data_IF_825613940244
#
_entry.id   IF_825613940244
#
_cell.length_a   1.000
_cell.length_b   1.000
_cell.length_c   1.000
_cell.angle_alpha   90.00
_cell.angle_beta   90.00
_cell.angle_gamma   90.00
#
_symmetry.space_group_name_H-M   'P 1'
#
loop_
_entity.id
_entity.type
_entity.pdbx_description
1 polymer ?
#
# COMPACT_ATOMS: atom_id res chain seq x y z
N UNK A 1 -23.80 -22.43 -14.15
CA UNK A 1 -24.16 -21.48 -13.62
C UNK A 1 -24.86 -20.07 -14.12
N UNK A 2 -25.11 -19.77 -14.99
CA UNK A 2 -25.44 -18.56 -15.40
C UNK A 2 -26.10 -17.30 -14.63
N UNK A 3 -25.24 -16.66 -14.04
CA UNK A 3 -26.01 -15.59 -13.68
C UNK A 3 -25.41 -14.12 -14.00
N UNK A 4 -26.02 -13.62 -15.21
CA UNK A 4 -25.61 -12.32 -15.44
C UNK A 4 -25.71 -11.51 -14.26
N UNK A 5 -26.57 -11.16 -13.58
CA UNK A 5 -26.71 -10.44 -12.09
C UNK A 5 -26.09 -10.59 -11.21
N UNK A 6 -25.33 -11.18 -11.02
CA UNK A 6 -23.96 -11.99 -10.05
C UNK A 6 -22.78 -11.31 -10.69
N UNK A 7 -22.39 -11.90 -11.91
CA UNK A 7 -21.35 -11.61 -12.85
C UNK A 7 -21.32 -9.86 -12.74
N UNK A 8 -22.28 -9.04 -13.35
CA UNK A 8 -22.15 -7.77 -13.29
C UNK A 8 -22.40 -7.15 -12.11
N UNK A 9 -22.86 -7.53 -11.19
CA UNK A 9 -22.51 -6.87 -9.87
C UNK A 9 -21.41 -7.52 -8.91
N UNK A 10 -20.60 -8.11 -9.43
CA UNK A 10 -19.13 -8.70 -8.43
C UNK A 10 -18.55 -7.99 -9.12
N UNK A 11 -18.53 -8.10 -10.69
CA UNK A 11 -17.70 -7.07 -11.83
C UNK A 11 -16.97 -5.98 -11.62
N UNK A 12 -18.79 -5.02 -11.05
CA UNK A 12 -18.77 -3.71 -10.46
C UNK A 12 -18.16 -3.75 -9.23
N UNK A 13 -18.26 -4.21 -8.00
CA UNK A 13 -17.76 -4.54 -6.87
C UNK A 13 -16.19 -4.61 -7.06
N UNK A 14 -15.58 -5.21 -7.51
CA UNK A 14 -14.46 -5.45 -7.69
C UNK A 14 -13.43 -3.93 -8.88
N UNK A 15 -14.70 -3.57 -9.93
CA UNK A 15 -13.96 -2.28 -10.19
C UNK A 15 -14.27 -1.46 -9.11
N UNK A 16 -14.85 -1.49 -8.19
CA UNK A 16 -15.09 -0.50 -6.94
C UNK A 16 -14.19 -0.34 -6.44
N UNK A 17 -13.89 -1.61 -5.78
CA UNK A 17 -12.40 -1.77 -4.68
C UNK A 17 -10.91 -1.26 -5.38
N UNK A 18 -11.24 -1.50 -6.47
CA UNK A 18 -9.93 -1.07 -7.10
C UNK A 18 -9.95 0.45 -7.59
N UNK A 19 -10.99 0.95 -7.47
CA UNK A 19 -11.13 2.33 -8.14
C UNK A 19 -10.82 3.23 -6.78
N UNK A 20 -10.98 2.73 -5.36
CA UNK A 20 -10.36 3.18 -4.01
C UNK A 20 -9.05 2.69 -3.39
N UNK A 21 -8.60 1.08 -3.95
CA UNK A 21 -7.96 0.81 -3.22
C UNK A 21 -6.77 1.66 -2.77
N UNK A 22 -6.21 2.86 -3.11
CA UNK A 22 -5.09 3.54 -2.89
C UNK A 22 -5.41 4.79 -1.95
N UNK A 23 -6.58 5.36 -1.80
CA UNK A 23 -7.38 5.92 -0.91
C UNK A 23 -6.21 5.62 0.50
N UNK A 24 -6.61 4.65 1.08
CA UNK A 24 -6.05 4.36 2.38
C UNK A 24 -5.02 4.50 3.00
N UNK A 25 -3.69 4.31 1.70
CA UNK A 25 -2.33 4.87 1.28
C UNK A 25 -2.04 6.23 1.35
N UNK A 26 -3.12 6.67 0.52
CA UNK A 26 -2.40 8.45 0.12
C UNK A 26 -2.92 8.64 1.72
N UNK A 27 -4.00 9.05 2.05
CA UNK A 27 -4.28 9.37 3.53
C UNK A 27 -3.26 8.87 4.72
N UNK A 28 -2.83 7.83 4.78
CA UNK A 28 -1.70 7.29 5.83
C UNK A 28 -0.59 8.17 5.26
N UNK A 29 -0.17 8.48 4.15
CA UNK A 29 1.55 8.75 3.71
C UNK A 29 0.77 10.45 4.35
N UNK A 30 -0.15 11.14 3.48
CA UNK A 30 -0.69 12.40 4.20
C UNK A 30 -0.32 12.35 5.88
N UNK A 31 -0.82 11.97 6.60
CA UNK A 31 -1.30 11.96 8.03
C UNK A 31 0.35 11.35 8.58
N UNK A 32 1.18 10.43 8.44
CA UNK A 32 2.75 10.58 8.96
C UNK A 32 3.68 11.74 8.10
N UNK A 33 3.34 12.09 7.08
CA UNK A 33 4.09 13.26 6.64
C UNK A 33 5.24 12.50 5.98
N UNK A 34 5.32 11.13 5.74
CA UNK A 34 6.35 10.28 5.53
C UNK A 34 6.11 9.16 4.75
N UNK A 35 6.98 8.65 3.72
CA UNK A 35 6.38 7.27 3.36
C UNK A 35 8.19 6.41 2.82
N UNK A 36 8.67 6.27 4.06
CA UNK A 36 9.51 5.22 4.33
C UNK A 36 9.09 3.57 4.04
N UNK A 37 9.71 3.40 3.23
CA UNK A 37 8.87 1.57 2.72
C UNK A 37 7.94 1.91 1.41
N UNK A 38 7.31 2.68 1.33
CA UNK A 38 6.54 2.89 0.02
C UNK A 38 7.55 3.14 -1.61
N UNK A 39 7.04 1.78 -1.96
CA UNK A 39 7.89 1.56 -3.35
C UNK A 39 7.33 3.04 -4.40
N UNK A 40 8.51 3.83 -4.94
CA UNK A 40 8.03 5.08 -5.70
C UNK A 40 7.88 4.54 -7.39
N UNK A 41 8.39 3.21 -6.87
CA UNK A 41 8.53 2.24 -8.92
C UNK A 41 7.41 1.77 -9.18
N UNK A 42 6.94 0.93 -8.13
CA UNK A 42 5.51 0.13 -8.39
C UNK A 42 4.11 1.05 -8.64
N UNK A 43 4.41 2.22 -7.69
CA UNK A 43 3.17 3.59 -8.18
C UNK A 43 3.69 4.00 -9.45
N UNK A 44 4.85 4.42 -10.09
CA UNK A 44 5.03 4.41 -11.60
C UNK A 44 4.80 3.12 -12.59
N UNK A 45 4.98 2.06 -12.42
CA UNK A 45 4.71 0.94 -13.05
C UNK A 45 3.13 1.43 -13.11
N UNK A 46 2.52 0.92 -12.10
CA UNK A 46 0.77 1.31 -12.16
C UNK A 46 0.32 2.02 -12.75
N UNK A 47 1.05 3.24 -12.95
CA UNK A 47 0.49 4.69 -13.23
C UNK A 47 0.30 4.06 -15.04
N UNK A 48 1.71 3.51 -15.22
CA UNK A 48 2.22 3.30 -16.93
C UNK A 48 0.92 1.98 -17.56
N UNK A 49 1.04 0.79 -16.96
CA UNK A 49 0.30 0.13 -16.82
C UNK A 49 -1.35 0.37 -16.63
N UNK A 50 -1.74 1.48 -16.53
CA UNK A 50 -3.54 2.16 -16.39
C UNK A 50 -3.89 2.43 -18.03
N UNK A 51 -2.63 2.93 -18.82
CA UNK A 51 -2.57 3.36 -20.36
C UNK A 51 -3.13 2.27 -20.87
N UNK A 52 -2.28 0.85 -21.03
CA UNK A 52 -2.86 -0.27 -21.73
C UNK A 52 -4.19 -0.99 -21.20
N UNK A 53 -4.46 -1.24 -19.94
CA UNK A 53 -5.55 -1.53 -19.68
C UNK A 53 -6.62 -0.57 -19.65
N UNK A 54 -6.61 1.20 -19.47
CA UNK A 54 -7.85 2.31 -20.08
C UNK A 54 -7.75 1.66 -21.46
N UNK A 55 -6.67 1.49 -22.63
CA UNK A 55 -7.44 1.41 -23.72
C UNK A 55 -7.98 0.21 -24.05
N UNK A 56 -7.40 -0.48 -24.01
CA UNK A 56 -8.25 -2.12 -23.63
C UNK A 56 -9.68 -2.13 -23.43
N UNK A 57 -10.22 -1.60 -22.09
CA UNK A 57 -11.53 -1.33 -21.58
C UNK A 57 -12.32 -0.05 -22.24
N UNK A 58 -11.84 0.56 -22.72
CA UNK A 58 -12.66 1.60 -23.39
C UNK A 58 -12.78 0.89 -25.10
N UNK A 59 -11.62 0.39 -25.80
CA UNK A 59 -12.05 -0.05 -27.21
C UNK A 59 -12.39 -1.70 -27.21
N UNK A 60 -12.88 -2.53 -26.00
CA UNK A 60 -13.78 -3.38 -25.56
C UNK A 60 -15.33 -3.06 -25.71
N UNK A 61 -15.48 -1.62 -25.28
CA UNK A 61 -16.38 -1.50 -24.65
C UNK A 61 -17.21 -1.71 -23.49
N UNK A 62 -16.39 -2.38 -22.51
CA UNK A 62 -16.76 -2.54 -21.31
C UNK A 62 -17.56 -1.88 -20.64
N UNK A 63 -17.97 -2.52 -19.18
CA UNK A 63 -18.94 -1.26 -18.29
C UNK A 63 -17.87 -0.17 -18.17
N UNK A 64 -19.01 0.80 -17.42
CA UNK A 64 -18.71 2.40 -17.44
C UNK A 64 -17.27 2.01 -16.40
N UNK A 65 -17.92 1.41 -15.20
CA UNK A 65 -17.40 0.92 -14.24
C UNK A 65 -15.33 0.57 -14.30
N UNK A 66 -15.37 -0.28 -15.44
CA UNK A 66 -14.48 -1.13 -15.80
C UNK A 66 -13.13 0.05 -16.50
N UNK A 67 -14.25 1.09 -17.82
CA UNK A 67 -13.72 2.19 -18.38
C UNK A 67 -13.21 3.30 -17.54
N UNK A 68 -13.31 3.68 -16.33
CA UNK A 68 -13.30 4.80 -15.67
C UNK A 68 -12.56 4.22 -14.37
N UNK A 69 -12.15 2.90 -13.83
CA UNK A 69 -11.02 2.45 -13.12
C UNK A 69 -9.49 2.73 -13.43
N UNK A 70 -9.40 2.33 -14.67
CA UNK A 70 -7.81 2.51 -15.35
C UNK A 70 -7.44 4.00 -15.22
N UNK A 71 -8.56 5.05 -15.42
CA UNK A 71 -7.88 6.33 -15.24
C UNK A 71 -8.01 6.64 -13.54
N UNK A 72 -8.48 5.82 -12.81
CA UNK A 72 -8.58 6.32 -11.13
C UNK A 72 -7.30 5.78 -11.13
N UNK A 73 -6.94 4.62 -11.30
CA UNK A 73 -5.75 4.03 -10.83
C UNK A 73 -4.34 4.78 -11.39
N UNK A 74 -4.69 5.06 -12.59
CA UNK A 74 -3.02 5.57 -13.13
C UNK A 74 -3.33 7.53 -12.12
N UNK A 75 -4.16 8.21 -11.78
CA UNK A 75 -4.20 9.53 -11.27
C UNK A 75 -3.78 9.50 -9.79
N UNK A 76 -4.15 8.35 -9.25
CA UNK A 76 -4.42 7.52 -7.50
C UNK A 76 -2.66 7.42 -7.67
N UNK A 77 -2.24 6.50 -8.39
CA UNK A 77 -0.70 6.02 -8.42
C UNK A 77 0.37 7.21 -8.47
N UNK A 78 -0.14 8.26 -10.05
CA UNK A 78 0.63 9.44 -10.14
C UNK A 78 0.27 10.26 -8.55
N UNK A 79 -0.34 10.69 -8.03
CA UNK A 79 -0.62 11.25 -7.09
C UNK A 79 0.48 10.63 -5.51
N UNK A 80 0.26 9.25 -5.46
CA UNK A 80 1.41 8.43 -4.55
C UNK A 80 2.27 8.57 -4.58
N UNK A 81 3.02 8.66 -5.89
CA UNK A 81 4.04 8.95 -6.36
C UNK A 81 4.60 10.16 -6.27
N UNK A 82 3.83 11.42 -6.26
CA UNK A 82 4.07 12.45 -5.99
C UNK A 82 4.49 12.50 -4.22
N UNK A 83 3.49 11.97 -3.65
CA UNK A 83 3.83 11.65 -2.22
C UNK A 83 5.19 11.48 -1.82
N UNK A 84 5.30 10.26 -2.71
CA UNK A 84 6.94 9.69 -2.39
C UNK A 84 8.05 10.69 -2.93
N UNK A 85 7.87 11.80 -4.01
CA UNK A 85 8.91 12.29 -4.15
C UNK A 85 8.68 13.44 -3.18
N UNK A 86 7.87 14.18 -2.39
CA UNK A 86 7.62 14.98 -1.45
C UNK A 86 7.98 14.59 -0.60
N UNK A 87 7.33 13.75 0.00
CA UNK A 87 7.57 12.96 1.46
C UNK A 87 8.95 12.17 1.78
N UNK A 88 9.01 11.23 0.78
CA UNK A 88 10.23 10.59 0.70
C UNK A 88 11.71 11.19 0.53
N UNK A 89 12.09 11.84 -0.53
CA UNK A 89 13.09 12.46 -1.80
C UNK A 89 13.42 13.75 -0.86
N UNK A 90 12.23 14.31 -0.21
CA UNK A 90 11.92 16.10 0.20
C UNK A 90 12.19 17.09 -0.97
N UNK A 91 11.37 16.37 -2.19
CA UNK A 91 11.54 17.73 -3.39
C UNK A 91 10.22 18.68 -2.98
N UNK A 92 10.70 19.94 -3.76
CA UNK A 92 9.78 20.68 -3.40
C UNK A 92 8.49 20.59 -4.10
N UNK A 93 7.59 21.14 -3.67
CA UNK A 93 6.39 20.56 -4.60
C UNK A 93 5.87 21.02 -5.63
N UNK A 94 6.42 21.94 -6.16
CA UNK A 94 6.02 22.63 -7.54
C UNK A 94 7.18 21.88 -8.73
N UNK A 95 8.39 21.13 -8.28
CA UNK A 95 9.04 19.74 -9.06
C UNK A 95 8.24 18.37 -8.99
N UNK A 96 7.05 18.65 -8.05
CA UNK A 96 6.32 17.00 -7.92
C UNK A 96 5.37 17.60 -8.68
N UNK A 97 4.76 18.57 -8.86
CA UNK A 97 3.58 18.89 -9.37
C UNK A 97 3.83 19.03 -11.04
N UNK A 98 4.64 19.53 -11.52
CA UNK A 98 5.12 19.91 -12.90
C UNK A 98 5.47 18.03 -13.16
N UNK A 99 6.04 17.36 -12.74
CA UNK A 99 6.64 16.06 -13.04
C UNK A 99 5.34 15.26 -12.96
N UNK A 100 4.08 15.19 -12.34
CA UNK A 100 2.97 14.12 -12.04
C UNK A 100 2.10 15.12 -13.20
N UNK A 101 1.85 16.33 -13.74
CA UNK A 101 1.14 16.38 -14.90
C UNK A 101 1.76 16.60 -15.88
N UNK A 102 3.14 16.46 -16.25
CA UNK A 102 3.71 16.18 -17.26
C UNK A 102 3.60 14.73 -17.86
N UNK A 103 3.96 13.88 -16.62
CA UNK A 103 3.60 12.28 -16.67
C UNK A 103 1.89 12.02 -17.49
N UNK A 104 0.83 12.84 -16.73
CA UNK A 104 -0.06 12.99 -17.05
C UNK A 104 -0.46 13.39 -18.48
N UNK A 105 -0.21 14.08 -19.00
CA UNK A 105 -0.50 14.51 -20.39
C UNK A 105 0.36 14.13 -21.03
N UNK A 106 1.47 12.94 -20.92
CA UNK A 106 2.21 12.33 -21.49
C UNK A 106 1.09 10.81 -21.69
N UNK A 107 1.03 10.80 -20.69
CA UNK A 107 -0.06 8.99 -20.43
C UNK A 107 -1.30 9.35 -21.27
N UNK A 108 -2.07 10.56 -20.99
CA UNK A 108 -3.35 10.51 -21.77
C UNK A 108 -2.89 11.07 -23.02
N UNK A 109 -2.06 11.68 -23.64
CA UNK A 109 -1.80 11.39 -25.15
C UNK A 109 -1.66 10.23 -25.93
N UNK A 110 -0.73 9.69 -24.84
CA UNK A 110 -0.62 8.10 -25.59
C UNK A 110 -1.58 7.58 -25.61
N UNK A 111 -2.24 7.44 -24.25
CA UNK A 111 -3.49 6.41 -24.55
C UNK A 111 -4.87 7.04 -25.17
N UNK A 112 -4.87 8.45 -25.25
CA UNK A 112 -6.01 8.60 -26.50
C UNK A 112 -5.11 8.33 -27.80
N UNK A 113 -3.97 8.48 -28.06
CA UNK A 113 -3.62 8.14 -29.55
C UNK A 113 -3.72 6.66 -29.79
N UNK A 114 -3.35 5.88 -28.83
CA UNK A 114 -3.35 4.13 -28.84
C UNK A 114 -5.37 3.67 -29.14
N UNK A 115 -6.40 4.58 -28.24
CA UNK A 115 -7.49 4.43 -28.51
C UNK A 115 -7.59 4.42 -30.14
N UNK A 116 -7.48 5.64 -30.70
CA UNK A 116 -7.75 6.32 -32.21
C UNK A 116 -7.34 4.64 -33.04
N UNK A 117 -6.00 4.23 -32.66
CA UNK A 117 -5.19 3.50 -33.69
C UNK A 117 -5.69 2.28 -33.58
N UNK A 118 -6.32 1.34 -32.10
CA UNK A 118 -6.53 0.20 -31.99
C UNK A 118 -8.53 0.68 -32.36
N UNK A 119 -9.30 1.04 -32.21
CA UNK A 119 -10.52 1.29 -32.61
C UNK A 119 -10.27 1.65 -34.42
N UNK A 120 -9.33 1.98 -35.07
CA UNK A 120 -9.08 1.78 -36.67
C UNK A 120 -8.50 0.17 -36.37
N UNK A 121 -7.54 -0.81 -35.86
CA UNK A 121 -7.42 -2.04 -36.14
C UNK A 121 -8.45 -3.02 -35.88
N UNK A 122 -9.63 -2.54 -34.82
CA UNK A 122 -10.41 -3.04 -34.68
C UNK A 122 -11.63 -3.64 -35.34
N UNK A 123 -11.40 -2.37 -36.51
CA UNK A 123 -12.83 -1.87 -37.66
C UNK A 123 -12.23 -3.10 -38.61
N UNK A 124 -10.69 -3.02 -38.96
CA UNK A 124 -10.04 -4.15 -39.57
C UNK A 124 -10.40 -5.54 -39.16
N UNK A 125 -10.96 -5.81 -38.30
CA UNK A 125 -11.11 -7.60 -37.80
C UNK A 125 -9.34 -7.96 -36.75
N UNK A 126 -8.65 -7.17 -36.59
CA UNK A 126 -7.62 -7.22 -35.55
C UNK A 126 -7.67 -7.09 -34.20
N UNK A 127 -7.91 -8.44 -33.49
CA UNK A 127 -8.12 -8.79 -31.91
C UNK A 127 -6.89 -8.72 -31.49
N UNK A 128 -5.85 -9.30 -31.90
CA UNK A 128 -4.51 -9.35 -31.29
C UNK A 128 -3.82 -8.21 -31.06
N UNK A 129 -4.13 -6.76 -31.13
CA UNK A 129 -3.65 -5.76 -30.34
C UNK A 129 -3.73 -5.87 -29.57
N UNK A 130 -5.29 -5.46 -29.51
CA UNK A 130 -5.97 -5.71 -28.08
C UNK A 130 -5.68 -6.51 -26.78
N UNK A 131 -5.36 -7.68 -26.92
CA UNK A 131 -4.87 -8.66 -26.36
C UNK A 131 -3.61 -8.40 -25.70
N UNK A 132 -3.03 -8.12 -26.96
CA UNK A 132 -1.24 -7.37 -26.39
C UNK A 132 -1.71 -6.12 -25.39
N UNK A 133 -2.87 -5.15 -25.47
CA UNK A 133 -2.67 -4.34 -24.32
C UNK A 133 -3.41 -4.95 -23.10
N UNK A 134 -3.89 -5.57 -23.22
CA UNK A 134 -4.53 -6.36 -22.01
C UNK A 134 -3.23 -7.26 -21.48
N UNK A 135 -2.57 -8.06 -21.69
CA UNK A 135 -1.33 -8.97 -21.46
C UNK A 135 -0.25 -7.77 -20.83
N UNK A 136 -0.01 -6.87 -21.58
CA UNK A 136 1.05 -6.13 -21.47
C UNK A 136 0.60 -4.94 -19.71
N UNK A 137 -0.96 -4.88 -19.46
CA UNK A 137 -1.60 -4.15 -18.92
C UNK A 137 -1.31 -5.08 -17.15
N UNK A 138 -1.53 -6.35 -17.81
CA UNK A 138 -1.44 -7.69 -16.45
C UNK A 138 0.01 -7.52 -15.94
N UNK A 139 1.34 -7.30 -16.54
CA UNK A 139 2.80 -7.66 -16.93
C UNK A 139 3.37 -6.76 -16.10
N UNK A 140 2.51 -4.87 -15.87
CA UNK A 140 3.21 -4.60 -15.64
C UNK A 140 2.70 -4.18 -14.37
N UNK A 141 1.10 -4.35 -13.34
CA UNK A 141 0.67 -4.49 -12.79
C UNK A 141 1.46 -5.49 -11.73
N UNK A 142 1.55 -6.63 -12.32
CA UNK A 142 2.09 -7.54 -11.76
C UNK A 142 3.91 -7.16 -11.04
N UNK A 143 4.39 -6.63 -11.99
CA UNK A 143 5.61 -6.10 -12.22
C UNK A 143 6.21 -5.01 -10.91
N UNK A 144 4.95 -4.50 -10.97
CA UNK A 144 5.19 -3.44 -9.68
C UNK A 144 4.82 -3.86 -8.35
N UNK A 145 3.71 -5.08 -8.20
CA UNK A 145 3.96 -6.23 -7.02
C UNK A 145 5.02 -6.83 -7.07
N UNK A 146 5.69 -7.23 -7.98
CA UNK A 146 6.89 -7.83 -7.95
C UNK A 146 8.18 -7.23 -7.37
N UNK A 147 8.40 -6.21 -7.87
CA UNK A 147 9.76 -4.40 -7.43
C UNK A 147 9.27 -4.73 -5.68
N UNK A 148 7.77 -4.99 -4.96
CA UNK A 148 7.73 -4.43 -3.61
C UNK A 148 7.76 -6.13 -3.04
N UNK A 149 7.60 -7.20 -3.50
CA UNK A 149 8.19 -8.29 -3.40
C UNK A 149 9.99 -8.12 -2.80
N UNK A 150 10.26 -8.01 -3.73
CA UNK A 150 11.91 -7.57 -3.93
C UNK A 150 12.26 -6.77 -2.60
N UNK A 151 11.83 -5.87 -2.36
CA UNK A 151 11.19 -4.92 -0.90
C UNK A 151 11.85 -5.83 0.33
N UNK A 152 10.30 -6.66 0.44
CA UNK A 152 10.36 -7.63 1.31
C UNK A 152 11.62 -8.63 1.51
N UNK A 153 12.22 -9.58 0.42
CA UNK A 153 13.29 -9.99 0.65
C UNK A 153 14.35 -9.08 0.51
N UNK A 154 14.48 -8.03 0.60
CA UNK A 154 15.83 -7.70 0.96
C UNK A 154 15.85 -6.82 2.56
N UNK A 155 15.30 -6.40 2.77
CA UNK A 155 14.82 -5.46 3.96
C UNK A 155 14.49 -6.27 5.26
N UNK A 156 14.13 -7.65 4.38
CA UNK A 156 13.29 -9.00 5.60
C UNK A 156 11.97 -8.40 6.38
N UNK A 157 11.25 -7.38 6.05
CA UNK A 157 10.12 -6.83 6.70
C UNK A 157 9.12 -5.99 5.76
N UNK A 158 8.05 -6.53 6.00
CA UNK A 158 6.93 -5.64 5.14
C UNK A 158 6.93 -4.09 5.85
N UNK A 159 7.47 -3.13 5.06
CA UNK A 159 7.56 -1.78 5.68
C UNK A 159 6.23 -1.12 3.98
N UNK A 160 5.97 0.11 5.10
CA UNK A 160 5.83 1.26 3.91
C UNK A 160 4.34 1.21 3.36
N UNK A 161 3.74 0.04 2.97
CA UNK A 161 2.71 -0.57 3.00
C UNK A 161 1.25 -0.57 3.68
N UNK A 162 0.11 -0.08 3.32
CA UNK A 162 -1.41 -0.51 4.26
C UNK A 162 -1.51 -1.85 3.74
N UNK A 163 -1.97 -2.43 5.03
CA UNK A 163 -2.41 -3.51 4.86
C UNK A 163 -3.73 -3.01 4.62
N UNK A 164 -4.57 -2.16 4.60
CA UNK A 164 -6.35 -2.12 4.56
C UNK A 164 -5.69 -1.91 2.77
N UNK A 165 -4.73 -1.27 1.97
CA UNK A 165 -4.56 -0.87 0.87
C UNK A 165 -4.59 -2.36 0.19
N UNK A 166 -3.53 -3.52 0.67
CA UNK A 166 -3.69 -4.77 0.38
C UNK A 166 -4.64 -5.58 0.30
N UNK A 167 -5.85 -5.60 1.50
CA UNK A 167 -7.21 -6.16 1.52
C UNK A 167 -8.20 -5.54 0.78
N UNK A 168 -7.87 -4.28 0.05
CA UNK A 168 -9.16 -3.76 -0.78
C UNK A 168 -8.38 -4.42 -2.53
N UNK A 169 -7.56 -4.21 -2.68
CA UNK A 169 -6.98 -4.75 -3.89
C UNK A 169 -7.06 -5.93 -4.28
N UNK A 170 -7.01 -7.13 -3.22
CA UNK A 170 -7.33 -8.47 -3.12
C UNK A 170 -8.45 -8.73 -2.82
N UNK A 171 -9.80 -8.52 -2.64
CA UNK A 171 -10.98 -7.91 -2.42
C UNK A 171 -11.57 -7.91 -3.93
N UNK A 172 -11.25 -6.61 -4.41
CA UNK A 172 -10.42 -6.38 -6.23
C UNK A 172 -10.84 -7.85 -6.82
N UNK A 173 -9.78 -8.23 -7.13
CA UNK A 173 -9.29 -9.16 -7.78
C UNK A 173 -10.03 -10.63 -7.38
N UNK A 174 -10.44 -11.07 -6.24
CA UNK A 174 -11.56 -11.99 -5.57
C UNK A 174 -12.74 -11.45 -6.31
N UNK A 175 -13.51 -10.31 -6.13
CA UNK A 175 -14.84 -10.45 -6.62
C UNK A 175 -14.99 -10.42 -8.10
N UNK A 176 -13.55 -9.77 -8.52
CA UNK A 176 -13.98 -10.32 -10.43
C UNK A 176 -13.13 -11.62 -10.68
N UNK A 177 -12.41 -12.20 -10.02
CA UNK A 177 -12.34 -13.67 -10.32
C UNK A 177 -13.54 -14.28 -10.48
N UNK A 178 -14.93 -14.14 -9.50
CA UNK A 178 -16.11 -14.94 -9.14
C UNK A 178 -16.73 -14.62 -10.48
N UNK A 179 -16.76 -12.87 -10.45
CA UNK A 179 -17.77 -12.53 -11.61
C UNK A 179 -17.42 -13.57 -12.78
N UNK A 180 -15.98 -13.70 -13.33
CA UNK A 180 -15.23 -14.43 -14.72
C UNK A 180 -16.19 -15.93 -14.19
N UNK A 181 -16.12 -16.20 -13.04
CA UNK A 181 -16.76 -17.62 -12.71
C UNK A 181 -18.37 -18.03 -12.81
N UNK A 182 -19.11 -16.56 -13.50
CA UNK A 182 -20.49 -16.78 -13.05
C UNK A 182 -21.00 -16.32 -14.42
N UNK A 183 -19.79 -16.04 -15.49
CA UNK A 183 -20.32 -15.17 -16.98
C UNK A 183 -20.70 -16.90 -17.98
N UNK A 184 -21.45 -16.64 -19.16
CA UNK A 184 -22.00 -17.46 -19.97
C UNK A 184 -20.83 -18.38 -20.33
N UNK A 185 -19.94 -17.65 -20.68
CA UNK A 185 -18.45 -18.15 -21.00
C UNK A 185 -16.89 -17.70 -20.26
N UNK A 186 -16.60 -19.09 -19.81
CA UNK A 186 -15.05 -18.79 -19.53
C UNK A 186 -14.12 -18.02 -19.92
N UNK A 187 -14.24 -16.79 -19.30
CA UNK A 187 -12.70 -15.87 -19.99
C UNK A 187 -11.44 -16.76 -19.39
N UNK A 188 -10.95 -17.15 -19.84
CA UNK A 188 -9.69 -18.12 -19.24
C UNK A 188 -8.32 -16.70 -18.92
N UNK A 189 -9.06 -15.60 -19.99
CA UNK A 189 -7.59 -15.10 -19.76
C UNK A 189 -7.40 -13.82 -18.70
N UNK A 190 -8.99 -13.25 -18.43
CA UNK A 190 -9.37 -13.02 -17.12
C UNK A 190 -9.14 -13.96 -15.98
N UNK A 191 -9.93 -15.09 -16.23
CA UNK A 191 -9.10 -16.25 -14.46
C UNK A 191 -7.68 -15.90 -14.55
N UNK A 192 -6.90 -16.04 -15.50
CA UNK A 192 -5.56 -16.43 -15.05
C UNK A 192 -4.85 -14.39 -14.84
N UNK A 193 -5.11 -13.64 -15.03
CA UNK A 193 -5.10 -12.22 -14.77
C UNK A 193 -5.62 -12.02 -13.19
N UNK A 194 -6.65 -12.20 -13.02
CA UNK A 194 -6.81 -11.83 -11.70
C UNK A 194 -6.59 -13.13 -10.53
N UNK A 195 -6.15 -14.48 -11.40
CA UNK A 195 -6.15 -15.29 -10.35
C UNK A 195 -4.38 -15.24 -9.76
N UNK A 196 -3.76 -14.40 -10.67
CA UNK A 196 -2.46 -14.47 -11.13
C UNK A 196 -1.81 -13.07 -10.02
N UNK A 197 -2.97 -12.29 -10.08
CA UNK A 197 -2.55 -11.08 -8.82
C UNK A 197 -3.14 -11.23 -7.64
N UNK A 198 -4.48 -11.74 -7.31
CA UNK A 198 -4.58 -12.64 -6.21
C UNK A 198 -3.57 -13.25 -5.20
N UNK A 199 -3.10 -14.16 -6.07
CA UNK A 199 -2.27 -15.11 -5.75
C UNK A 199 -0.25 -13.80 -5.27
N UNK A 200 -0.81 -12.98 -5.35
CA UNK A 200 0.63 -11.53 -5.28
C UNK A 200 0.15 -11.43 -4.03
N UNK A 201 -1.30 -10.85 -4.14
CA UNK A 201 -1.49 -9.78 -2.70
C UNK A 201 -2.05 -11.09 -1.75
N UNK A 202 -2.26 -12.13 -1.41
CA UNK A 202 -2.32 -13.31 -0.71
C UNK A 202 -1.02 -13.25 -0.36
N UNK A 203 0.30 -13.61 -0.90
CA UNK A 203 1.19 -13.88 -0.72
C UNK A 203 1.91 -12.50 -0.12
N UNK A 204 1.90 -11.88 -0.44
CA UNK A 204 2.13 -9.79 0.32
C UNK A 204 1.41 -10.03 2.02
N UNK A 205 0.44 -10.41 2.07
CA UNK A 205 -0.25 -10.48 3.16
C UNK A 205 0.02 -11.49 4.16
N UNK A 206 0.53 -12.65 4.01
CA UNK A 206 1.33 -13.83 3.93
C UNK A 206 2.36 -13.55 4.70
N UNK A 207 3.59 -12.76 3.70
CA UNK A 207 4.98 -12.41 4.26
C UNK A 207 4.57 -11.02 5.37
N UNK A 208 3.25 -10.12 5.45
CA UNK A 208 2.94 -9.85 6.43
C UNK A 208 2.82 -9.84 7.34
N UNK A 209 1.73 -11.08 7.63
CA UNK A 209 1.70 -11.65 8.64
C UNK A 209 2.66 -13.02 9.52
N UNK A 210 3.63 -12.78 8.45
CA UNK A 210 4.63 -13.85 9.28
C UNK A 210 5.72 -12.65 9.47
N UNK A 211 6.07 -11.55 9.43
CA UNK A 211 7.33 -10.60 9.51
C UNK A 211 6.54 -10.08 11.00
N UNK A 212 5.25 -9.49 10.83
CA UNK A 212 4.36 -8.61 11.97
C UNK A 212 4.19 -9.74 13.00
N UNK A 213 3.84 -10.95 12.90
CA UNK A 213 3.58 -12.20 13.97
C UNK A 213 5.35 -12.23 15.14
N UNK A 214 5.98 -12.05 14.23
CA UNK A 214 7.98 -12.47 14.78
C UNK A 214 7.83 -11.84 15.76
N UNK A 215 7.79 -10.35 15.82
CA UNK A 215 8.10 -9.37 16.98
C UNK A 215 7.00 -9.43 17.75
N UNK A 216 5.79 -9.39 17.48
CA UNK A 216 4.74 -9.48 18.97
C UNK A 216 4.96 -10.88 19.20
N UNK A 217 4.95 -12.06 19.03
CA UNK A 217 5.47 -13.30 19.66
C UNK A 217 6.56 -13.08 20.98
N UNK A 218 7.47 -12.45 19.82
CA UNK A 218 8.97 -12.46 21.05
C UNK A 218 8.37 -11.03 21.73
N UNK A 219 7.91 -10.11 21.38
CA UNK A 219 7.52 -9.17 22.65
C UNK A 219 6.64 -10.07 23.75
N UNK A 220 5.81 -10.45 23.51
CA UNK A 220 4.78 -11.08 24.47
C UNK A 220 5.46 -12.28 25.37
N UNK A 221 6.73 -12.99 24.18
CA UNK A 221 7.44 -13.81 25.02
C UNK A 221 8.30 -13.46 26.47
N UNK A 222 8.85 -11.52 25.85
CA UNK A 222 9.69 -11.06 26.96
C UNK A 222 9.31 -10.33 27.85
N UNK A 223 7.73 -10.02 27.61
CA UNK A 223 7.02 -9.55 29.18
C UNK A 223 6.64 -10.64 29.42
N UNK A 224 6.27 -11.98 28.98
CA UNK A 224 6.05 -13.33 30.19
C UNK A 224 7.26 -13.64 30.87
N UNK A 225 8.50 -13.39 30.31
CA UNK A 225 9.99 -14.03 31.23
C UNK A 225 10.30 -12.57 31.96
N UNK A 226 9.82 -11.39 31.76
CA UNK A 226 9.93 -10.28 32.28
C UNK A 226 8.83 -10.28 33.82
N UNK A 227 8.12 -10.37 33.03
CA UNK A 227 7.09 -11.00 34.68
C UNK A 227 6.94 -11.99 35.79
N UNK A 228 7.51 -12.90 34.91
CA UNK A 228 8.46 -14.32 35.77
C UNK A 228 9.40 -13.41 36.47
N UNK A 229 10.28 -12.63 36.11
CA UNK A 229 11.40 -12.30 36.84
C UNK A 229 11.27 -11.09 37.91
N UNK A 230 10.47 -10.52 38.10
CA UNK A 230 9.77 -9.38 39.20
C UNK A 230 9.45 -10.69 40.29
N UNK A 231 10.33 -10.94 41.07
CA UNK A 231 9.73 -11.45 43.14
C UNK A 231 8.81 -9.74 43.21
N UNK A 232 7.88 -10.59 43.53
CA UNK A 232 6.82 -9.16 44.35
C UNK A 232 7.85 -8.50 45.46
N UNK A 233 8.14 -7.27 44.84
CA UNK A 233 9.01 -6.95 46.07
C UNK A 233 8.13 -6.38 47.00
N UNK A 234 8.03 -6.89 48.22
CA UNK A 234 7.27 -7.10 49.42
C UNK A 234 8.10 -5.12 49.61
N UNK A 235 7.35 -4.60 49.55
CA UNK A 235 7.90 -2.98 50.05
C UNK A 235 8.28 -2.89 51.49
N UNK A 236 9.06 -3.09 51.67
CA UNK A 236 9.63 -2.35 53.12
C UNK A 236 8.88 -1.48 53.77
N UNK A 237 8.04 -1.95 54.42
CA UNK A 237 7.05 -0.40 55.08
C UNK A 237 7.83 0.62 56.08
N UNK A 238 8.21 1.69 56.12
CA UNK A 238 9.34 2.49 56.87
C UNK A 238 8.69 1.84 58.34
N UNK A 239 9.54 1.32 59.38
CA UNK A 239 9.30 1.13 60.98
C UNK A 239 9.21 2.47 61.37
N UNK A 240 7.73 2.56 61.42
CA UNK A 240 7.43 4.00 62.28
C UNK A 240 8.06 4.03 63.96
N UNK A 241 9.54 4.51 64.04
CA UNK A 241 9.65 4.51 65.53
C UNK A 241 11.44 4.93 65.04
N UNK A 242 11.02 6.50 65.62
CA UNK A 242 11.57 7.47 66.19
C UNK A 242 11.12 8.82 66.47
N UNK A 243 9.84 8.91 67.10
CA UNK A 243 9.06 9.88 67.57
C UNK A 243 10.71 10.07 69.16
N UNK A 244 11.11 11.68 69.28
CA UNK A 244 12.01 12.12 70.12
C UNK A 244 13.19 12.34 69.30
N UNK A 245 13.35 13.45 68.22
CA UNK A 245 14.68 13.82 68.33
C UNK A 245 14.18 15.69 69.01
N UNK A 246 15.43 15.40 70.34
CA UNK A 246 15.23 16.70 71.46
C UNK A 246 16.08 17.94 70.93
N UNK A 247 16.13 18.63 70.30
CA UNK A 247 17.08 19.55 70.15
C UNK A 247 17.64 20.52 70.98
N UNK A 248 19.06 20.13 70.95
CA UNK A 248 20.22 21.07 72.18
C UNK A 248 21.11 21.25 71.31
N UNK A 249 21.56 22.41 71.14
CA UNK A 249 22.92 23.17 70.46
C UNK A 249 24.05 23.16 70.98
N UNK A 250 24.94 23.08 69.90
CA UNK A 250 26.09 24.22 70.11
C UNK A 250 26.86 24.60 69.06
N UNK A 251 26.25 25.91 68.80
CA UNK A 251 27.59 26.73 68.10
C UNK A 251 29.05 26.76 68.01
N UNK A 252 29.51 26.06 67.43
CA UNK A 252 31.22 26.99 67.04
C UNK A 252 31.54 27.26 65.85
N UNK A 253 31.87 28.72 65.82
CA UNK A 253 32.40 29.25 64.32
C UNK A 253 33.21 29.04 63.75
N UNK A 254 34.06 29.00 62.45
CA UNK A 254 35.19 29.24 62.44
C UNK A 254 35.55 29.86 60.84
N UNK A 255 36.37 31.03 61.03
CA UNK A 255 36.25 32.15 59.78
C UNK A 255 36.53 31.33 58.26
N UNK A 256 36.05 31.80 57.21
CA UNK A 256 36.42 31.93 55.96
C UNK A 256 37.80 32.59 56.25
N UNK A 257 38.42 32.49 54.62
CA UNK A 257 38.30 33.26 53.33
C UNK A 257 38.71 32.27 52.47
N UNK A 258 38.33 32.58 50.95
CA UNK A 258 38.38 32.92 49.81
C UNK A 258 39.94 32.79 48.98
N UNK A 259 40.28 32.38 48.18
CA UNK A 259 41.10 32.82 47.14
C UNK A 259 40.49 32.24 45.75
N UNK A 260 40.50 33.15 44.79
CA UNK A 260 40.69 32.51 43.36
C UNK A 260 42.27 32.37 42.80
N UNK A 261 42.37 31.80 41.74
CA UNK A 261 42.74 32.22 40.12
C UNK A 261 42.77 30.98 39.15
#
# INVERSE_FOLDING_TARGET
MDNRVAENVLGTLGAVCWSIQLLPQIIINYRRHDTEGLQGSMMLLWAVAGVPLGVYNIVEEFNIALRIQPQILTTLSLLTWAQCLYYGKKYRIMKCCVAVTSLLLLLGGIEAGLIFALRAAKVRGLEWPLVVMAVLSACLLAAGVLRHYWDIYVHRTVRGISFIFVGIDAAGDLFSLVSVLFGSTIDVLGIIIYGTELTLWVGIFICGGVFNLRPWIKERTEQRDGNLQDPVSLHPMPSSTSVFRTASGSEVMGRRPWQSS
#
